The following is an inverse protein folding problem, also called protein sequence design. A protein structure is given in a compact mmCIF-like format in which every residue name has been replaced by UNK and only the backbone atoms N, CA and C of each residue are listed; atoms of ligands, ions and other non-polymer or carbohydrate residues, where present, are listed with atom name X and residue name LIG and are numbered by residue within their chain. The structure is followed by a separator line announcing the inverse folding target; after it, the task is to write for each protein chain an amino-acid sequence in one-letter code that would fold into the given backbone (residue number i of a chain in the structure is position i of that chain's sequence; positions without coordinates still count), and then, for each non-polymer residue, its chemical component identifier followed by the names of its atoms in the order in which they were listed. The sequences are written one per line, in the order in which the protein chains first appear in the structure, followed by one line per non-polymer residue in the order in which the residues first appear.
data_IF_873829979019
#
_entry.id   IF_873829979019
#
_cell.length_a   1.000
_cell.length_b   1.000
_cell.length_c   1.000
_cell.angle_alpha   90.00
_cell.angle_beta   90.00
_cell.angle_gamma   90.00
#
_symmetry.space_group_name_H-M   'P 1'
#
loop_
_entity.id
_entity.type
_entity.pdbx_description
1 polymer ?
#
# COMPACT_ATOMS: atom_id res chain seq x y z
N UNK A 1 -2.99 21.20 -18.12
CA UNK A 1 -4.06 19.99 -17.71
C UNK A 1 -3.88 18.97 -18.32
N UNK A 2 -4.38 19.36 -19.57
CA UNK A 2 -4.25 18.00 -20.45
C UNK A 2 -3.31 16.62 -20.86
N UNK A 3 -1.84 17.31 -19.88
CA UNK A 3 -1.13 16.45 -20.38
C UNK A 3 -0.63 15.68 -18.64
N UNK A 4 -1.10 16.40 -17.61
CA UNK A 4 -0.96 15.72 -16.33
C UNK A 4 -2.49 14.53 -15.78
N UNK A 5 -3.58 15.29 -16.73
CA UNK A 5 -4.30 13.68 -16.92
C UNK A 5 -4.07 12.91 -17.44
N UNK A 6 -3.45 13.02 -18.76
CA UNK A 6 -2.87 11.91 -19.88
C UNK A 6 -2.10 11.11 -18.96
N UNK A 7 -0.99 11.16 -18.54
CA UNK A 7 -0.26 10.56 -17.12
C UNK A 7 -0.45 10.12 -16.47
N UNK A 8 -1.51 10.62 -15.24
CA UNK A 8 -2.69 9.63 -14.97
C UNK A 8 -3.32 8.88 -15.33
N UNK A 9 -3.62 8.89 -16.03
CA UNK A 9 -4.45 7.76 -17.66
C UNK A 9 -3.42 6.65 -17.47
N UNK A 10 -2.23 6.73 -18.28
CA UNK A 10 -1.04 6.29 -18.44
C UNK A 10 -0.68 5.41 -17.30
N UNK A 11 -0.60 6.14 -15.81
CA UNK A 11 -0.57 4.99 -14.87
C UNK A 11 -1.31 3.95 -14.94
N UNK A 12 -2.46 4.65 -15.22
CA UNK A 12 -3.54 3.22 -15.16
C UNK A 12 -3.60 1.99 -16.14
N UNK A 13 -2.76 2.48 -17.21
CA UNK A 13 -3.21 1.55 -17.79
C UNK A 13 -1.80 0.24 -17.90
N UNK A 14 -1.21 -0.36 -16.62
CA UNK A 14 -0.15 -1.32 -16.88
C UNK A 14 -1.22 -2.44 -16.22
N UNK A 15 -1.46 -3.55 -16.99
CA UNK A 15 -1.92 -5.07 -16.91
C UNK A 15 -1.54 -5.77 -15.27
N UNK A 16 -2.82 -5.49 -14.83
CA UNK A 16 -2.21 -6.54 -13.63
C UNK A 16 -1.67 -7.85 -14.18
N UNK A 17 -0.50 -7.55 -13.99
CA UNK A 17 -0.04 -9.46 -14.12
C UNK A 17 -0.18 -9.71 -12.73
N UNK A 18 -1.17 -11.07 -12.02
CA UNK A 18 -0.71 -11.35 -10.55
C UNK A 18 -0.50 -12.69 -10.66
N UNK A 19 0.28 -13.00 -11.50
CA UNK A 19 1.28 -13.89 -12.01
C UNK A 19 2.60 -13.53 -12.09
N UNK A 20 3.28 -13.75 -10.89
CA UNK A 20 5.14 -13.45 -10.82
C UNK A 20 4.99 -14.95 -11.25
N UNK A 21 5.87 -15.25 -12.44
CA UNK A 21 5.83 -16.88 -12.71
C UNK A 21 7.11 -17.17 -11.90
N UNK A 22 6.78 -18.67 -10.73
CA UNK A 22 7.64 -18.99 -10.15
C UNK A 22 9.16 -18.65 -11.05
N UNK A 23 10.20 -17.45 -10.96
CA UNK A 23 11.33 -17.64 -11.00
C UNK A 23 11.77 -17.98 -9.50
N UNK A 24 12.68 -18.95 -9.82
CA UNK A 24 14.04 -19.27 -8.62
C UNK A 24 14.21 -18.64 -7.60
N UNK A 25 14.19 -16.86 -7.25
CA UNK A 25 14.65 -16.20 -6.46
C UNK A 25 13.61 -16.18 -5.34
N UNK A 26 13.09 -15.93 -4.53
CA UNK A 26 12.42 -15.47 -3.87
C UNK A 26 12.47 -14.75 -3.44
N UNK A 27 13.35 -13.16 -3.25
CA UNK A 27 13.71 -12.66 -2.50
C UNK A 27 13.49 -11.63 -3.62
N UNK A 28 14.20 -11.43 -5.60
CA UNK A 28 13.23 -10.78 -6.48
C UNK A 28 11.63 -10.87 -6.05
N UNK A 29 10.96 -11.83 -6.14
CA UNK A 29 9.99 -12.45 -5.94
C UNK A 29 9.02 -11.55 -5.27
N UNK A 30 9.71 -10.81 -3.45
CA UNK A 30 9.28 -10.64 -2.77
C UNK A 30 9.37 -8.97 -2.77
N UNK A 31 10.55 -8.53 -3.91
CA UNK A 31 10.55 -7.24 -4.12
C UNK A 31 10.15 -6.98 -5.39
N UNK A 32 9.70 -7.54 -6.15
CA UNK A 32 8.54 -6.61 -6.95
C UNK A 32 7.09 -6.40 -6.69
N UNK A 33 6.69 -7.95 -6.01
CA UNK A 33 5.70 -7.84 -5.30
C UNK A 33 4.89 -6.54 -5.12
N UNK A 34 5.02 -5.75 -3.86
CA UNK A 34 4.51 -4.42 -3.45
C UNK A 34 4.74 -3.36 -4.77
N UNK A 35 5.57 -3.56 -5.86
CA UNK A 35 4.91 -3.05 -7.13
C UNK A 35 4.29 -2.81 -8.49
N UNK A 36 3.72 -4.64 -8.13
CA UNK A 36 3.38 -5.02 -9.44
C UNK A 36 1.70 -5.23 -8.71
N UNK A 37 1.83 -5.09 -7.48
CA UNK A 37 0.49 -4.94 -6.71
C UNK A 37 -0.21 -4.04 -6.66
N UNK A 38 -1.41 -3.09 -7.92
CA UNK A 38 -1.97 -1.69 -7.79
C UNK A 38 -2.28 -1.38 -6.34
N UNK A 39 -2.92 -2.34 -5.46
CA UNK A 39 -3.58 -2.00 -4.59
C UNK A 39 -1.99 -2.01 -3.05
N UNK A 40 -1.23 -2.72 -3.14
CA UNK A 40 -0.25 -2.66 -2.05
C UNK A 40 1.00 -1.08 -2.70
N UNK A 41 0.49 -1.07 -3.81
CA UNK A 41 1.63 0.16 -4.17
C UNK A 41 0.97 1.49 -3.69
N UNK A 42 -0.30 1.50 -4.04
CA UNK A 42 -1.50 2.69 -3.69
C UNK A 42 -1.77 2.85 -2.07
N UNK A 43 -1.38 1.56 -1.61
CA UNK A 43 -2.06 1.56 0.04
C UNK A 43 -0.61 2.36 0.71
N UNK A 44 0.78 1.70 -0.12
CA UNK A 44 1.89 2.38 0.54
C UNK A 44 2.12 3.45 0.54
N UNK A 45 2.08 4.05 -0.75
CA UNK A 45 2.42 5.41 -1.01
C UNK A 45 1.32 6.26 -0.15
N UNK A 46 0.06 6.00 -0.38
CA UNK A 46 -1.04 6.79 0.61
C UNK A 46 -0.18 7.21 1.99
N UNK A 47 0.04 5.73 2.29
CA UNK A 47 0.48 6.00 3.89
C UNK A 47 1.70 6.80 4.35
N UNK A 48 2.37 6.68 3.58
CA UNK A 48 3.79 7.63 3.68
C UNK A 48 3.02 8.94 3.10
N UNK A 49 2.57 9.47 2.32
CA UNK A 49 2.13 10.72 2.26
C UNK A 49 1.43 11.12 3.80
N UNK A 50 0.19 10.18 4.37
CA UNK A 50 -0.82 10.64 5.59
C UNK A 50 0.89 10.40 6.50
N UNK A 51 1.32 10.16 6.78
CA UNK A 51 2.48 9.85 8.04
C UNK A 51 3.15 11.74 7.64
N UNK A 52 3.52 11.95 6.77
CA UNK A 52 3.92 13.31 6.35
C UNK A 52 2.88 14.41 7.02
N UNK A 53 1.70 13.89 6.15
CA UNK A 53 0.80 14.94 6.93
C UNK A 53 -0.05 15.54 7.84
N UNK A 54 -0.01 14.39 8.81
CA UNK A 54 -0.02 13.70 10.09
C UNK A 54 0.72 14.22 10.82
N UNK A 55 2.30 14.71 10.75
CA UNK A 55 3.36 14.33 11.06
C UNK A 55 3.62 13.25 12.20
N UNK A 56 3.09 12.13 11.96
CA UNK A 56 3.25 10.89 12.05
C UNK A 56 4.88 10.06 11.49
N UNK A 57 5.96 11.38 11.21
CA UNK A 57 7.29 11.14 10.46
C UNK A 57 8.02 9.74 10.43
N UNK A 58 7.47 8.94 11.64
CA UNK A 58 8.69 7.59 12.40
C UNK A 58 7.46 6.85 12.49
N UNK A 59 6.41 7.49 13.25
CA UNK A 59 5.66 6.09 14.27
C UNK A 59 4.71 5.38 13.30
N UNK A 60 3.82 6.43 12.15
CA UNK A 60 2.88 5.84 11.30
C UNK A 60 3.33 4.56 10.30
N UNK A 61 4.71 4.98 9.72
CA UNK A 61 5.70 4.43 8.91
C UNK A 61 5.95 2.67 9.62
N UNK A 62 6.55 3.15 10.76
CA UNK A 62 7.03 1.94 11.71
C UNK A 62 5.87 0.96 11.66
N UNK A 63 5.10 1.44 12.29
CA UNK A 63 3.41 1.08 12.81
C UNK A 63 2.97 0.27 11.83
N UNK A 64 3.04 0.29 10.40
CA UNK A 64 2.85 0.00 8.87
C UNK A 64 3.46 -1.53 8.78
N UNK A 65 4.75 -1.30 8.67
CA UNK A 65 5.78 -2.28 8.20
C UNK A 65 5.16 -3.35 9.22
N UNK A 66 5.70 -2.57 10.95
CA UNK A 66 5.49 -4.11 11.73
C UNK A 66 4.27 -4.63 11.61
N UNK A 67 3.16 -4.10 11.29
CA UNK A 67 1.57 -5.00 11.15
C UNK A 67 1.93 -5.45 9.83
N UNK A 68 2.54 -5.57 8.48
CA UNK A 68 2.54 -5.89 7.69
C UNK A 68 3.42 -6.93 7.98
N UNK A 69 4.62 -6.88 8.32
CA UNK A 69 5.54 -8.55 8.86
C UNK A 69 4.45 -9.12 9.95
N UNK A 70 3.85 -8.87 10.54
CA UNK A 70 3.40 -9.65 11.79
C UNK A 70 2.08 -10.25 10.72
N UNK A 71 1.49 -9.80 10.69
CA UNK A 71 0.87 -10.37 9.18
C UNK A 71 1.02 -11.24 7.97
N UNK A 72 1.81 -10.87 7.64
CA UNK A 72 2.69 -11.81 6.68
C UNK A 72 3.45 -13.35 7.93
N UNK A 73 3.70 -13.14 8.89
CA UNK A 73 4.08 -14.30 9.78
C UNK A 73 2.39 -15.18 9.99
N UNK A 74 1.75 -13.90 10.62
CA UNK A 74 -0.17 -14.83 10.42
C UNK A 74 -0.32 -15.75 9.59
N UNK A 75 0.26 -14.84 8.56
CA UNK A 75 -0.87 -15.67 7.21
C UNK A 75 0.11 -16.90 6.94
N UNK A 76 1.67 -17.02 6.93
CA UNK A 76 2.04 -18.33 6.98
C UNK A 76 1.62 -19.16 8.03
N UNK A 77 1.32 -18.69 8.89
CA UNK A 77 1.18 -19.54 9.71
C UNK A 77 -0.62 -20.36 9.88
N UNK A 78 -1.26 -19.42 9.93
CA UNK A 78 -2.37 -19.45 9.21
C UNK A 78 -3.19 -20.35 8.27
N UNK A 79 -2.25 -19.37 7.17
CA UNK A 79 -3.12 -20.24 6.29
C UNK A 79 -4.18 -18.83 5.50
N UNK A 80 -4.94 -19.24 4.94
CA UNK A 80 -5.70 -18.47 3.80
C UNK A 80 -6.94 -17.69 4.99
N UNK A 81 -7.16 -16.63 5.29
CA UNK A 81 -8.39 -15.87 5.69
C UNK A 81 -9.31 -14.97 5.42
N UNK A 82 -10.79 -15.73 5.32
CA UNK A 82 -11.98 -14.76 4.17
C UNK A 82 -12.06 -13.70 4.62
N UNK A 83 -12.12 -12.89 3.94
CA UNK A 83 -11.97 -11.07 3.88
C UNK A 83 -11.16 -10.41 3.77
N UNK A 84 -9.63 -11.59 3.73
CA UNK A 84 -8.82 -10.15 3.65
C UNK A 84 -8.45 -9.35 2.01
N UNK A 85 -9.07 -9.92 0.94
CA UNK A 85 -8.89 -9.15 -0.08
C UNK A 85 -10.08 -7.59 0.01
N UNK A 86 -11.09 -7.71 1.16
CA UNK A 86 -12.34 -6.88 1.33
C UNK A 86 -11.15 -6.08 2.10
N UNK A 87 -10.74 -5.73 2.91
CA UNK A 87 -9.58 -5.16 4.37
C UNK A 87 -8.59 -4.77 3.19
N UNK A 88 -8.08 -5.12 2.36
CA UNK A 88 -7.20 -4.75 1.25
C UNK A 88 -7.75 -3.61 1.02
N UNK A 89 -8.74 -3.88 0.28
CA UNK A 89 -9.89 -2.68 -1.01
C UNK A 89 -10.13 -1.54 0.01
N UNK A 90 -10.32 -2.12 1.43
CA UNK A 90 -11.14 -1.04 1.97
C UNK A 90 -10.06 0.20 2.54
N UNK A 91 -8.66 -0.46 2.89
CA UNK A 91 -7.34 -0.05 3.23
C UNK A 91 -7.31 1.42 2.52
N UNK A 92 -7.53 1.50 0.43
CA UNK A 92 -7.76 2.24 -0.05
C UNK A 92 -8.39 3.63 0.14
N UNK A 93 -9.49 3.16 0.22
CA UNK A 93 -11.18 4.03 0.48
C UNK A 93 -10.60 4.73 1.80
N UNK A 94 -10.22 3.77 2.97
CA UNK A 94 -9.64 4.76 4.29
C UNK A 94 -8.51 5.94 3.76
N UNK A 95 -7.56 5.31 2.82
CA UNK A 95 -6.61 6.26 2.61
C UNK A 95 -7.19 7.41 2.22
N UNK A 96 -7.86 7.17 0.86
CA UNK A 96 -8.77 8.34 0.27
C UNK A 96 -9.54 9.27 1.05
N UNK A 97 -10.18 8.77 2.04
CA UNK A 97 -10.89 9.45 3.35
C UNK A 97 -9.68 10.47 4.27
N UNK A 98 -9.11 10.13 4.41
CA UNK A 98 -8.12 10.48 5.00
C UNK A 98 -7.15 11.60 5.20
N UNK A 99 -7.52 11.97 3.19
CA UNK A 99 -6.86 12.47 2.58
C UNK A 99 -7.96 13.87 1.82
N UNK A 100 -9.10 13.25 1.70
CA UNK A 100 -10.26 14.25 1.65
C UNK A 100 -11.05 14.93 2.90
N UNK A 101 -10.46 14.47 3.78
CA UNK A 101 -11.61 14.98 5.28
C UNK A 101 -10.15 15.24 5.91
N UNK A 102 -9.87 16.47 5.91
CA UNK A 102 -8.63 17.08 6.79
C UNK A 102 -8.67 17.09 8.79
N UNK A 103 -10.12 17.01 9.11
CA UNK A 103 -10.61 16.54 10.34
C UNK A 103 -10.27 15.71 11.06
N UNK A 104 -10.64 14.72 10.20
CA UNK A 104 -10.41 13.01 10.37
C UNK A 104 -8.81 12.42 9.91
N UNK A 105 -8.22 13.30 9.23
CA UNK A 105 -6.97 12.64 8.52
C UNK A 105 -6.08 12.24 9.60
N UNK A 106 -6.09 12.19 11.04
CA UNK A 106 -4.70 11.65 11.80
C UNK A 106 -5.79 10.25 12.95
N UNK A 107 -6.76 10.76 12.61
CA UNK A 107 -7.71 9.24 13.07
C UNK A 107 -7.88 8.25 12.04
N UNK A 108 -8.45 8.61 10.92
CA UNK A 108 -7.74 7.67 9.48
C UNK A 108 -6.51 7.20 9.40
N UNK A 109 -5.99 8.22 9.42
CA UNK A 109 -4.18 7.39 9.42
C UNK A 109 -3.61 6.78 10.11
N UNK A 110 -4.11 6.55 11.13
CA UNK A 110 -3.70 5.80 12.53
C UNK A 110 -4.81 4.39 12.44
N UNK A 111 -5.36 3.84 11.71
CA UNK A 111 -5.95 2.71 11.16
C UNK A 111 -5.19 2.46 10.26
N UNK A 112 -4.32 3.21 9.41
CA UNK A 112 -3.43 2.36 8.30
C UNK A 112 -2.33 0.87 8.51
N UNK A 113 -2.10 0.94 10.10
CA UNK A 113 -0.74 -0.23 10.21
C UNK A 113 -1.92 -1.48 10.58
N UNK A 114 -3.75 -1.84 10.95
CA UNK A 114 -4.18 -2.31 11.04
C UNK A 114 -4.97 -2.96 10.11
N UNK A 115 -4.95 -2.33 8.41
CA UNK A 115 -4.87 -2.49 7.24
C UNK A 115 -3.65 -2.98 7.03
N UNK A 116 -2.73 -2.83 7.21
CA UNK A 116 -1.22 -3.10 6.58
C UNK A 116 -1.20 -4.46 7.31
N UNK A 117 -1.98 -5.25 8.14
CA UNK A 117 -1.62 -6.75 9.08
C UNK A 117 -2.23 -7.21 8.05
N UNK A 118 -3.46 -6.77 7.09
CA UNK A 118 -4.37 -7.71 6.16
C UNK A 118 -3.23 -8.24 4.53
N UNK A 119 -2.60 -6.95 4.14
CA UNK A 119 -1.44 -6.81 3.63
C UNK A 119 -0.40 -7.45 3.32
N UNK A 120 0.07 -7.95 4.63
CA UNK A 120 0.87 -8.70 5.32
C UNK A 120 0.50 -10.41 5.05
N UNK A 121 -0.91 -10.44 5.81
CA UNK A 121 -1.24 -11.61 5.51
C UNK A 121 -1.84 -12.39 4.45
N UNK A 122 -1.84 -11.58 3.08
CA UNK A 122 -2.03 -12.15 1.94
C UNK A 122 -0.15 -12.32 1.45
N UNK A 123 0.38 -11.76 1.28
CA UNK A 123 1.99 -11.93 1.12
C UNK A 123 2.20 -13.42 2.09
N UNK A 124 1.85 -13.54 3.08
CA UNK A 124 1.95 -14.61 4.11
C UNK A 124 1.99 -15.97 3.27
N UNK A 125 0.36 -15.51 3.00
CA UNK A 125 0.03 -17.08 2.40
C UNK A 125 0.33 -17.54 0.97
N UNK A 126 0.67 -16.12 0.06
CA UNK A 126 1.45 -16.26 -1.11
C UNK A 126 2.92 -16.71 -1.29
N UNK A 127 3.96 -16.71 -0.42
CA UNK A 127 4.79 -17.32 0.25
C UNK A 127 4.52 -19.01 0.16
N UNK A 128 5.99 -19.24 -0.35
CA UNK A 128 6.10 -21.12 -0.17
C UNK A 128 6.85 -20.87 1.26
N UNK A 129 6.75 -21.97 1.74
CA UNK A 129 7.27 -22.22 3.18
C UNK A 129 8.58 -22.30 3.09
N UNK A 130 9.40 -22.84 2.36
CA UNK A 130 10.65 -22.91 2.15
C UNK A 130 11.69 -21.26 2.11
N UNK A 131 10.68 -20.35 1.29
CA UNK A 131 11.11 -19.33 0.85
C UNK A 131 10.92 -18.41 1.25
N UNK A 132 9.97 -18.11 2.97
CA UNK A 132 9.38 -17.33 3.90
C UNK A 132 10.18 -16.03 3.88
N UNK A 133 11.39 -16.43 4.93
CA UNK A 133 12.20 -15.51 4.98
C UNK A 133 12.78 -14.21 3.81
N UNK A 134 13.06 -15.08 2.86
CA UNK A 134 13.94 -13.84 1.23
C UNK A 134 12.61 -13.43 0.62
N UNK A 135 11.67 -13.93 0.38
CA UNK A 135 10.80 -13.73 0.06
C UNK A 135 10.05 -12.07 1.14
N UNK A 136 9.74 -12.45 2.23
CA UNK A 136 9.39 -10.99 3.78
C UNK A 136 10.16 -10.03 3.78
N UNK A 137 11.99 -10.35 3.11
CA UNK A 137 12.69 -9.43 3.36
C UNK A 137 12.71 -9.10 2.18
N UNK A 138 12.67 -9.09 0.68
CA UNK A 138 12.09 -8.30 -0.72
C UNK A 138 10.89 -7.52 -0.22
N UNK A 139 9.66 -8.06 0.10
CA UNK A 139 8.70 -7.12 0.21
C UNK A 139 8.44 -6.42 1.27
N UNK A 140 9.08 -6.36 2.77
CA UNK A 140 9.51 -5.24 3.19
C UNK A 140 10.43 -4.30 2.89
N UNK A 141 11.61 -4.72 1.86
CA UNK A 141 12.42 -3.48 1.97
C UNK A 141 11.54 -2.68 0.87
N UNK A 142 10.90 -3.08 -0.04
CA UNK A 142 10.30 -2.52 -1.18
C UNK A 142 9.00 -1.53 -0.75
N UNK A 143 8.22 -2.28 0.91
CA UNK A 143 7.24 -1.66 1.38
C UNK A 143 8.15 -0.32 2.26
N UNK A 144 9.08 -0.72 2.74
CA UNK A 144 9.77 0.71 3.68
C UNK A 144 10.08 1.44 2.05
N UNK A 145 10.83 1.54 1.04
CA UNK A 145 10.88 2.56 0.27
C UNK A 145 9.92 3.19 -0.42
N UNK A 146 8.60 2.34 -0.68
CA UNK A 146 8.08 2.94 -1.09
C UNK A 146 6.96 3.93 0.41
N UNK A 147 6.77 3.38 1.16
CA UNK A 147 6.72 4.55 2.57
C UNK A 147 7.46 5.85 2.25
N UNK A 148 8.91 5.37 2.39
CA UNK A 148 9.46 6.81 2.13
C UNK A 148 9.27 7.28 1.08
N UNK A 149 8.84 7.19 -0.05
CA UNK A 149 8.64 7.86 -1.33
C UNK A 149 7.39 8.31 -1.12
N UNK A 150 6.37 7.65 -0.37
CA UNK A 150 4.88 8.27 -0.05
C UNK A 150 5.11 9.94 0.90
N UNK A 151 5.96 9.29 1.43
CA UNK A 151 6.63 10.49 2.53
C UNK A 151 6.84 11.45 2.09
N UNK A 152 7.77 11.54 1.24
CA UNK A 152 8.66 12.65 0.71
C UNK A 152 7.48 13.66 -0.79
N UNK A 153 6.55 12.81 -1.07
CA UNK A 153 5.64 13.49 -2.31
C UNK A 153 4.51 13.93 -1.01
N UNK A 154 4.10 13.29 0.41
CA UNK A 154 3.47 14.10 1.34
C UNK A 154 4.44 15.14 1.85
N UNK A 155 5.35 15.80 1.66
CA UNK A 155 6.23 16.73 2.42
C UNK A 155 5.90 17.86 1.38
N UNK A 156 5.67 17.25 -0.32
CA UNK A 156 5.27 18.61 -0.85
C UNK A 156 4.00 18.64 -1.20
N UNK A 157 3.35 17.95 -0.82
CA UNK A 157 1.32 18.28 -0.66
C UNK A 157 1.45 18.69 0.73
N UNK A 158 2.40 19.31 1.26
CA UNK A 158 1.70 19.80 3.15
C UNK A 158 1.29 21.21 2.88
N UNK A 159 1.45 21.63 1.50
CA UNK A 159 0.91 23.17 1.34
C UNK A 159 0.24 23.33 0.45
N UNK A 160 -0.13 22.47 -0.07
CA UNK A 160 -0.85 22.36 -1.33
C UNK A 160 -2.55 21.67 -1.24
N UNK A 161 -3.23 21.88 -0.68
CA UNK A 161 -4.73 21.64 0.00
C UNK A 161 -5.37 20.87 -1.47
N UNK A 162 -5.41 21.77 -2.92
CA UNK A 162 -5.95 20.91 -3.97
C UNK A 162 -5.04 19.90 -4.15
N UNK A 163 -3.73 19.97 -4.19
CA UNK A 163 -2.94 18.40 -4.44
C UNK A 163 -3.37 17.51 -4.10
N UNK A 164 -3.33 17.66 -2.50
CA UNK A 164 -3.72 16.40 -1.42
C UNK A 164 -5.13 15.76 -2.09
N UNK A 165 -6.10 16.94 -2.61
CA UNK A 165 -7.17 16.26 -2.60
C UNK A 165 -7.53 15.67 -3.99
N UNK A 166 -6.69 16.10 -4.79
CA UNK A 166 -6.68 15.10 -6.48
C UNK A 166 -5.79 13.99 -5.88
N UNK A 167 -4.80 14.31 -5.35
CA UNK A 167 -3.73 12.40 -4.61
C UNK A 167 -5.31 11.64 -4.16
N UNK A 168 -5.91 12.09 -3.18
CA UNK A 168 -7.08 11.50 -2.75
C UNK A 168 -7.75 11.13 -3.28
N UNK A 169 -8.42 11.39 -4.42
CA UNK A 169 -9.29 11.43 -5.75
C UNK A 169 -8.43 10.45 -6.50
N UNK A 170 -7.09 10.40 -6.69
CA UNK A 170 -6.89 9.31 -7.58
C UNK A 170 -6.59 8.07 -6.51
N UNK A 171 -6.64 7.85 -5.12
CA UNK A 171 -6.66 6.97 -4.37
C UNK A 171 -7.95 6.45 -4.41
N UNK A 172 -9.01 6.81 -4.01
CA UNK A 172 -10.38 6.85 -4.32
C UNK A 172 -10.71 5.88 -5.82
N UNK A 173 -10.15 6.29 -6.85
CA UNK A 173 -10.00 6.01 -8.41
C UNK A 173 -9.43 4.66 -8.31
N UNK A 174 -8.74 4.28 -7.58
CA UNK A 174 -7.92 3.16 -7.58
C UNK A 174 -8.41 2.34 -6.73
N UNK A 175 -8.76 2.50 -5.81
CA UNK A 175 -9.50 1.78 -5.10
C UNK A 175 -10.95 1.58 -6.11
N UNK A 176 -11.58 2.06 -6.51
CA UNK A 176 -12.94 1.99 -7.36
C UNK A 176 -12.39 0.63 -8.09
N UNK A 177 -11.10 0.98 -8.99
CA UNK A 177 -10.56 0.00 -10.19
C UNK A 177 -10.10 -1.68 -9.46
N UNK A 178 -9.67 -1.51 -8.22
CA UNK A 178 -9.20 -2.42 -7.60
C UNK A 178 -10.30 -3.38 -7.31
N UNK A 179 -11.86 -3.16 -7.14
CA UNK A 179 -12.94 -3.60 -6.32
C UNK A 179 -13.73 -3.90 -7.49
N UNK A 180 -13.51 -3.47 -8.81
CA UNK A 180 -14.33 -3.61 -10.39
C UNK A 180 -13.69 -5.00 -10.81
N UNK A 181 -12.07 -5.41 -10.44
CA UNK A 181 -10.86 -6.49 -11.01
C UNK A 181 -11.42 -7.71 -10.43
#
# INVERSE_FOLDING_TARGET
MKKALALALLMIALPAFAHPGHDNNPLQDGLLHPLTGLDHLLMLLGTGVLAALTRRNLSLPLATLSAMFGGAVLGHLFGDLVGVETMISISLVVAACAMLQPNRQVLLALAMPVFALFHGWAHGVEATPSAFWMFSAGFVTVSALLLVVGFGVGCLLRRHSKLQKLFGGGLLAGAAFVLAG
#
